data_IF_677116863997
#
_entry.id   IF_677116863997
#
_cell.length_a   1.000
_cell.length_b   1.000
_cell.length_c   1.000
_cell.angle_alpha   90.00
_cell.angle_beta   90.00
_cell.angle_gamma   90.00
#
_symmetry.space_group_name_H-M   'P 1'
#
loop_
_entity.id
_entity.type
_entity.pdbx_description
1 polymer ?
#
# COMPACT_ATOMS: atom_id res chain seq x y z
N UNK A 1 14.52 -17.05 -16.56
CA UNK A 1 14.49 -15.57 -15.98
C UNK A 1 15.52 -14.66 -16.50
N UNK A 2 16.85 -15.64 -16.96
CA UNK A 2 17.95 -15.19 -17.57
C UNK A 2 17.61 -14.44 -18.96
N UNK A 3 17.19 -14.87 -19.89
CA UNK A 3 16.76 -14.27 -20.99
C UNK A 3 16.22 -12.91 -21.22
N UNK A 4 15.04 -13.03 -20.23
CA UNK A 4 14.27 -11.73 -20.41
C UNK A 4 15.05 -10.99 -19.35
N UNK A 5 15.94 -11.16 -18.13
CA UNK A 5 16.60 -9.92 -18.00
C UNK A 5 17.84 -9.58 -18.69
N UNK A 6 18.31 -10.37 -20.06
CA UNK A 6 19.32 -10.14 -20.60
C UNK A 6 18.63 -8.82 -21.43
N UNK A 7 17.68 -9.26 -22.20
CA UNK A 7 16.77 -7.88 -22.55
C UNK A 7 16.35 -6.39 -21.72
N UNK A 8 16.01 -6.90 -20.55
CA UNK A 8 15.76 -5.34 -19.72
C UNK A 8 16.63 -4.82 -19.18
N UNK A 9 18.40 -5.74 -18.74
CA UNK A 9 18.68 -4.87 -17.92
C UNK A 9 19.33 -3.99 -18.76
N UNK A 10 19.40 -3.34 -19.93
CA UNK A 10 19.73 -2.39 -20.60
C UNK A 10 19.15 -1.05 -20.19
N UNK A 11 17.97 -1.64 -19.79
CA UNK A 11 16.44 -0.30 -19.85
C UNK A 11 16.07 -0.23 -18.31
N UNK A 12 16.88 -0.69 -17.84
CA UNK A 12 16.92 -0.98 -15.68
C UNK A 12 16.22 0.42 -15.10
N UNK A 13 17.21 1.77 -15.71
CA UNK A 13 17.24 3.11 -15.05
C UNK A 13 16.34 3.57 -15.32
N UNK A 14 15.43 3.14 -16.63
CA UNK A 14 14.08 3.88 -17.13
C UNK A 14 12.96 3.08 -16.69
N UNK A 15 13.05 2.14 -16.49
CA UNK A 15 12.10 0.48 -16.09
C UNK A 15 11.75 1.39 -14.64
N UNK A 16 12.67 1.78 -14.00
CA UNK A 16 12.72 2.25 -12.34
C UNK A 16 12.46 3.39 -12.61
N UNK A 17 12.22 4.12 -13.52
CA UNK A 17 11.95 5.65 -13.42
C UNK A 17 10.55 5.61 -13.55
N UNK A 18 9.89 4.59 -14.52
CA UNK A 18 8.18 4.35 -14.57
C UNK A 18 7.81 3.50 -13.37
N UNK A 19 8.31 2.67 -12.76
CA UNK A 19 8.29 2.23 -11.75
C UNK A 19 8.11 3.39 -10.38
N UNK A 20 9.07 4.23 -10.36
CA UNK A 20 9.17 5.48 -9.54
C UNK A 20 7.39 6.61 -9.93
N UNK A 21 7.56 6.43 -10.91
CA UNK A 21 6.08 7.53 -11.52
C UNK A 21 4.73 6.95 -11.14
N UNK A 22 4.85 5.64 -11.31
CA UNK A 22 3.24 4.41 -11.19
C UNK A 22 3.19 4.93 -9.41
N UNK A 23 4.44 4.63 -9.11
CA UNK A 23 4.07 4.64 -7.60
C UNK A 23 3.91 5.47 -6.91
N UNK A 24 4.54 7.22 -7.34
CA UNK A 24 4.61 8.43 -7.17
C UNK A 24 3.21 8.55 -7.45
N UNK A 25 2.29 8.67 -8.40
CA UNK A 25 1.00 8.91 -8.79
C UNK A 25 0.22 7.87 -7.75
N UNK A 26 0.27 6.86 -6.98
CA UNK A 26 -0.27 6.27 -6.49
C UNK A 26 -0.28 6.92 -4.98
N UNK A 27 1.23 7.75 -4.81
CA UNK A 27 1.11 8.36 -3.10
C UNK A 27 -0.09 9.10 -3.16
N UNK A 28 0.39 10.00 -4.38
CA UNK A 28 -0.72 11.30 -4.85
C UNK A 28 -2.27 10.78 -4.61
N UNK A 29 -2.73 9.98 -4.12
CA UNK A 29 -4.28 9.53 -4.12
C UNK A 29 -4.51 9.87 -3.01
N UNK A 30 -3.75 9.95 -1.94
CA UNK A 30 -3.58 10.90 -1.09
C UNK A 30 -4.43 12.17 -0.51
N UNK A 31 -4.11 12.59 -1.59
CA UNK A 31 -5.15 14.33 -2.09
C UNK A 31 -6.59 13.94 -2.13
N UNK A 32 -7.21 13.20 -2.80
CA UNK A 32 -8.67 12.91 -2.74
C UNK A 32 -9.28 12.75 -0.84
N UNK A 33 -8.57 11.73 -0.03
CA UNK A 33 -8.72 12.14 1.09
C UNK A 33 -8.27 13.03 1.88
N UNK A 34 -7.43 14.08 1.54
CA UNK A 34 -7.15 15.05 2.14
C UNK A 34 -8.40 16.12 2.00
N UNK A 35 -8.55 16.40 0.67
CA UNK A 35 -9.31 17.20 0.11
C UNK A 35 -11.14 16.79 0.94
N UNK A 36 -11.54 15.41 0.89
CA UNK A 36 -12.81 15.27 1.96
C UNK A 36 -12.67 16.09 3.83
N UNK A 37 -11.45 15.18 3.86
CA UNK A 37 -10.68 15.93 5.48
C UNK A 37 -11.10 17.67 5.28
N UNK A 38 -10.65 18.35 4.27
CA UNK A 38 -11.03 19.52 3.89
C UNK A 38 -12.39 19.91 3.78
N UNK A 39 -13.14 19.47 2.91
CA UNK A 39 -14.82 19.60 3.00
C UNK A 39 -15.59 19.56 4.22
N UNK A 40 -15.24 18.25 5.04
CA UNK A 40 -15.76 17.74 6.05
C UNK A 40 -15.49 18.87 7.39
N UNK A 41 -14.07 20.00 7.09
CA UNK A 41 -13.58 20.86 8.07
C UNK A 41 -13.20 19.74 9.47
N UNK A 42 -13.19 18.42 9.54
CA UNK A 42 -12.40 17.59 10.47
C UNK A 42 -11.72 16.25 10.09
N UNK A 43 -10.87 15.88 10.67
CA UNK A 43 -9.94 14.65 10.42
C UNK A 43 -10.43 13.40 11.19
N UNK A 44 -11.42 13.60 12.17
CA UNK A 44 -11.30 12.96 13.56
C UNK A 44 -12.17 11.65 13.21
N UNK A 45 -12.78 11.71 11.98
CA UNK A 45 -13.37 10.42 11.49
C UNK A 45 -12.85 9.62 11.11
N UNK A 46 -12.04 9.69 10.25
CA UNK A 46 -10.33 9.26 9.71
C UNK A 46 -9.29 8.86 10.04
N UNK A 47 -9.01 7.74 9.92
CA UNK A 47 -7.79 6.38 10.31
C UNK A 47 -6.65 7.78 9.81
N UNK A 48 -5.95 7.84 10.71
CA UNK A 48 -4.52 8.52 10.21
C UNK A 48 -3.63 7.35 9.99
N UNK A 49 -4.27 6.02 10.24
CA UNK A 49 -3.38 5.06 9.81
C UNK A 49 -2.06 5.18 8.01
N UNK A 50 -3.32 5.29 7.13
CA UNK A 50 -2.60 5.30 5.59
C UNK A 50 -1.27 6.84 5.56
N UNK A 51 -1.69 7.49 6.21
CA UNK A 51 -0.41 8.44 6.17
C UNK A 51 0.82 8.17 6.62
N UNK A 52 0.77 7.70 7.81
CA UNK A 52 1.81 7.38 9.21
C UNK A 52 2.45 6.28 8.87
N UNK A 53 1.50 5.10 8.08
CA UNK A 53 2.32 3.89 7.53
C UNK A 53 2.78 4.04 6.26
N UNK A 54 2.41 5.19 5.71
CA UNK A 54 3.40 6.02 4.03
C UNK A 54 4.40 6.09 4.69
N UNK A 55 4.37 6.83 5.04
CA UNK A 55 5.47 8.01 6.31
C UNK A 55 6.96 6.12 6.49
N UNK A 56 6.34 5.37 7.17
CA UNK A 56 7.35 4.20 8.14
C UNK A 56 7.60 3.43 7.00
N UNK A 57 6.72 3.12 5.76
CA UNK A 57 7.44 2.47 4.58
C UNK A 57 8.36 3.50 4.11
N UNK A 58 7.80 4.36 3.42
CA UNK A 58 9.00 4.92 2.88
C UNK A 58 10.20 5.36 3.35
N UNK A 59 10.65 5.38 4.89
CA UNK A 59 11.47 5.67 5.32
C UNK A 59 12.65 4.38 5.47
N UNK A 60 11.53 3.20 5.43
CA UNK A 60 12.38 2.14 5.93
C UNK A 60 12.76 1.50 4.29
N UNK A 61 12.00 1.69 3.41
CA UNK A 61 11.91 2.05 1.45
C UNK A 61 13.43 2.31 1.30
N UNK A 62 13.69 3.85 1.89
CA UNK A 62 15.15 4.45 1.42
C UNK A 62 16.21 3.88 1.89
N UNK A 63 15.90 3.44 3.15
CA UNK A 63 17.36 2.63 3.67
C UNK A 63 17.64 1.13 3.31
N UNK A 64 16.82 0.16 2.90
CA UNK A 64 16.71 -0.92 1.98
C UNK A 64 17.40 -0.56 0.83
N UNK A 65 16.57 0.76 0.06
CA UNK A 65 17.42 1.39 -1.16
C UNK A 65 18.77 1.66 -1.41
N UNK A 66 19.73 2.41 -0.21
CA UNK A 66 20.51 2.58 0.08
C UNK A 66 21.59 1.80 0.22
N UNK A 67 21.06 0.36 1.38
CA UNK A 67 21.46 -0.92 1.17
C UNK A 67 21.99 -1.78 0.07
N UNK A 68 21.20 -1.35 -1.25
CA UNK A 68 21.24 -1.93 -2.61
C UNK A 68 22.00 -1.07 -3.42
N UNK A 69 22.01 0.10 -2.80
CA UNK A 69 22.29 0.82 -4.12
C UNK A 69 21.65 1.38 -5.36
N UNK A 70 20.56 1.02 -5.03
CA UNK A 70 18.94 1.42 -5.97
C UNK A 70 18.55 2.79 -5.74
N UNK A 71 19.07 3.59 -6.62
CA UNK A 71 18.78 4.51 -6.88
C UNK A 71 17.23 5.28 -7.18
N UNK A 72 17.00 4.61 -8.08
CA UNK A 72 14.97 4.24 -8.83
C UNK A 72 14.24 4.08 -7.00
N UNK A 73 14.85 3.50 -6.58
CA UNK A 73 14.02 2.67 -5.01
C UNK A 73 14.61 3.90 -3.76
N UNK A 74 14.76 4.34 -3.76
CA UNK A 74 15.94 5.92 -3.21
C UNK A 74 14.96 6.61 -3.66
N UNK A 75 15.10 7.66 -4.90
CA UNK A 75 14.84 8.42 -5.34
C UNK A 75 12.87 8.32 -5.10
N UNK A 76 11.92 7.52 -5.36
CA UNK A 76 10.53 7.46 -4.88
C UNK A 76 10.02 7.53 -3.89
N UNK A 77 10.72 6.95 -3.37
CA UNK A 77 10.55 6.39 -1.87
C UNK A 77 10.87 8.12 -0.80
N UNK A 78 12.10 8.72 -1.09
CA UNK A 78 12.00 10.29 -0.81
C UNK A 78 11.09 10.74 -1.14
N UNK A 79 10.64 10.71 -2.42
CA UNK A 79 9.53 11.86 -3.03
C UNK A 79 7.81 11.68 -1.90
N UNK A 80 7.45 9.95 -2.09
CA UNK A 80 6.84 9.34 -0.97
C UNK A 80 6.94 9.63 0.32
N UNK A 81 7.78 9.91 1.17
CA UNK A 81 7.76 10.73 2.32
C UNK A 81 7.75 11.82 2.92
N UNK A 82 8.32 13.03 1.34
CA UNK A 82 7.34 14.47 1.48
C UNK A 82 6.15 14.49 1.01
N UNK A 83 5.65 13.65 0.51
CA UNK A 83 3.95 13.86 0.33
C UNK A 83 3.31 13.31 1.37
N UNK A 84 3.64 12.09 1.52
CA UNK A 84 3.03 11.74 3.19
C UNK A 84 2.80 12.54 4.69
N UNK A 85 4.19 13.45 4.19
CA UNK A 85 4.77 14.24 5.86
C UNK A 85 3.88 15.58 5.32
N UNK A 86 3.39 15.90 3.72
CA UNK A 86 2.67 16.70 3.65
C UNK A 86 0.93 16.42 4.06
N UNK A 87 0.69 15.48 3.64
CA UNK A 87 -1.08 15.07 4.05
C UNK A 87 -0.89 14.40 5.37
N UNK A 88 0.09 13.99 6.08
CA UNK A 88 -0.10 14.02 7.26
C UNK A 88 0.19 15.49 8.25
N UNK A 89 0.96 16.59 7.87
CA UNK A 89 0.43 17.59 7.89
C UNK A 89 -0.69 18.52 7.76
N UNK A 90 -1.51 18.07 6.87
CA UNK A 90 -2.41 18.92 6.46
C UNK A 90 -3.81 17.99 7.50
N UNK A 91 -3.54 16.59 7.57
CA UNK A 91 -4.35 15.96 8.23
C UNK A 91 -4.40 16.10 9.98
N UNK A 92 -3.09 16.81 10.54
CA UNK A 92 -3.31 17.35 11.94
C UNK A 92 -3.71 18.72 12.02
N UNK A 93 -3.57 19.62 10.73
CA UNK A 93 -3.77 21.17 10.66
C UNK A 93 -5.99 20.92 11.40
N UNK A 94 -6.39 19.59 10.48
CA UNK A 94 -7.29 19.51 10.42
C UNK A 94 -8.28 18.24 12.08
N UNK A 95 -7.46 18.35 13.00
CA UNK A 95 -7.41 17.30 13.93
C UNK A 95 -7.97 18.05 15.12
N UNK A 96 -9.23 17.39 15.58
CA UNK A 96 -9.39 18.06 17.13
C UNK A 96 -7.86 18.53 17.81
N UNK A 97 -8.31 18.90 19.08
CA UNK A 97 -7.63 19.61 20.64
C UNK A 97 -6.95 17.81 20.84
N UNK A 98 -7.76 16.91 21.25
CA UNK A 98 -8.14 15.89 21.81
C UNK A 98 -7.56 15.03 20.42
N UNK A 99 -7.85 15.09 19.31
CA UNK A 99 -7.49 14.05 18.86
C UNK A 99 -5.55 14.21 18.13
N UNK A 100 -5.58 15.49 18.57
CA UNK A 100 -3.62 15.91 18.26
C UNK A 100 -2.85 15.41 19.17
N UNK A 101 -3.46 14.80 20.50
CA UNK A 101 -2.58 14.45 21.56
C UNK A 101 -2.68 13.10 21.17
N UNK A 102 -3.92 12.39 20.90
CA UNK A 102 -3.14 10.63 20.18
C UNK A 102 -2.04 10.70 18.89
N UNK A 103 -3.01 11.64 17.66
CA UNK A 103 -1.76 11.61 16.72
C UNK A 103 -0.23 11.87 17.45
N UNK A 104 0.18 12.45 17.91
CA UNK A 104 1.17 12.63 18.37
C UNK A 104 2.43 11.49 19.23
N UNK A 105 0.99 11.22 20.06
CA UNK A 105 1.57 9.57 20.95
C UNK A 105 1.78 8.71 19.62
N UNK A 106 0.79 8.60 18.60
CA UNK A 106 1.24 7.28 16.96
C UNK A 106 2.60 7.76 16.65
N UNK A 107 3.09 9.37 16.62
CA UNK A 107 4.13 10.25 16.20
C UNK A 107 5.18 9.21 16.97
N UNK A 108 4.89 9.43 17.65
CA UNK A 108 6.66 9.05 18.75
C UNK A 108 6.30 7.25 18.99
N UNK A 109 4.94 6.56 18.65
CA UNK A 109 5.70 5.71 18.65
C UNK A 109 6.02 4.94 17.50
N UNK A 110 5.76 5.46 16.58
CA UNK A 110 6.40 5.16 15.14
C UNK A 110 8.23 5.94 15.56
N UNK A 111 8.47 6.77 15.69
CA UNK A 111 9.52 7.61 15.76
C UNK A 111 10.35 6.32 16.54
N UNK A 112 9.90 6.05 17.61
CA UNK A 112 10.54 5.03 18.62
C UNK A 112 11.17 3.90 17.22
N UNK A 113 9.96 3.39 16.90
CA UNK A 113 10.05 2.25 16.15
C UNK A 113 11.09 2.29 14.92
N UNK A 114 10.88 3.24 14.10
CA UNK A 114 11.53 3.48 12.81
C UNK A 114 13.34 4.26 13.59
N UNK A 115 13.60 4.27 14.41
CA UNK A 115 14.67 4.74 15.09
C UNK A 115 14.89 3.09 15.75
N UNK A 116 14.67 2.34 16.21
CA UNK A 116 15.12 0.83 16.47
C UNK A 116 15.62 0.12 14.90
N UNK A 117 14.75 0.01 14.04
CA UNK A 117 14.47 -0.83 13.20
C UNK A 117 16.14 -0.04 12.49
N UNK A 118 16.04 1.50 11.88
CA UNK A 118 17.26 2.25 11.38
C UNK A 118 18.26 1.93 11.99
N UNK A 119 18.63 1.84 13.34
CA UNK A 119 19.38 1.53 14.63
C UNK A 119 20.24 0.25 13.91
N UNK A 120 19.21 -0.55 14.09
CA UNK A 120 19.34 -2.20 13.88
C UNK A 120 20.01 -2.35 12.28
N UNK A 121 19.47 -1.64 11.35
CA UNK A 121 19.51 -1.52 10.31
C UNK A 121 21.61 -1.27 9.46
N UNK A 122 21.65 -0.76 10.42
CA UNK A 122 22.92 0.40 10.45
C UNK A 122 24.04 -0.52 11.40
N UNK A 123 23.87 -1.85 12.16
CA UNK A 123 24.70 -2.46 12.58
C UNK A 123 24.56 -4.01 12.42
N UNK A 124 23.34 -4.00 11.53
CA UNK A 124 23.63 -5.50 10.64
C UNK A 124 24.48 -5.74 9.66
N UNK A 125 25.00 -7.06 9.31
CA UNK A 125 25.35 -7.48 8.15
C UNK A 125 24.70 -6.93 6.62
N UNK A 126 25.28 -6.01 5.69
CA UNK A 126 24.83 -5.39 4.69
C UNK A 126 24.03 -6.52 3.59
N UNK A 127 24.54 -7.89 3.95
CA UNK A 127 24.84 -9.11 2.79
C UNK A 127 23.18 -9.99 3.24
N UNK A 128 23.01 -9.53 4.72
CA UNK A 128 21.40 -9.76 5.66
C UNK A 128 20.57 -9.31 5.14
N UNK A 129 21.07 -7.73 5.38
CA UNK A 129 19.97 -6.72 5.62
C UNK A 129 18.79 -6.45 4.74
N UNK A 130 19.37 -6.75 3.33
CA UNK A 130 17.98 -6.81 2.34
C UNK A 130 17.41 -7.66 2.58
N UNK A 131 17.35 -9.02 2.83
CA UNK A 131 16.32 -10.06 3.10
C UNK A 131 15.35 -9.69 4.54
N UNK A 132 16.31 -9.53 5.09
CA UNK A 132 15.40 -9.00 6.81
C UNK A 132 14.73 -8.17 6.53
N UNK A 133 15.12 -7.01 6.28
CA UNK A 133 14.26 -5.84 6.05
C UNK A 133 13.71 -5.53 4.63
N UNK A 134 13.72 -6.17 3.89
CA UNK A 134 12.68 -6.24 2.84
C UNK A 134 11.70 -7.28 3.21
N UNK A 135 11.75 -8.54 3.97
CA UNK A 135 10.51 -9.14 4.84
C UNK A 135 9.90 -8.22 5.95
N UNK A 136 10.28 -7.34 6.57
CA UNK A 136 9.62 -6.50 7.70
C UNK A 136 8.82 -5.75 6.99
N UNK A 137 9.38 -4.93 5.54
CA UNK A 137 8.48 -4.08 4.62
C UNK A 137 7.58 -4.62 4.25
N UNK A 138 7.79 -6.05 3.67
CA UNK A 138 6.41 -7.02 2.92
C UNK A 138 5.50 -7.25 4.15
N UNK A 139 6.10 -7.67 5.14
CA UNK A 139 4.97 -7.74 5.87
C UNK A 139 4.11 -7.00 6.51
N UNK A 140 5.01 -5.41 6.92
CA UNK A 140 4.10 -4.31 6.90
C UNK A 140 2.91 -4.27 6.35
N UNK A 141 3.54 -4.15 4.68
CA UNK A 141 2.62 -3.89 3.30
C UNK A 141 1.53 -5.07 3.29
N UNK A 142 1.67 -6.07 3.42
CA UNK A 142 0.49 -6.80 3.70
C UNK A 142 -0.50 -6.82 4.71
N UNK A 143 -0.05 -6.70 5.95
CA UNK A 143 -0.83 -6.33 7.18
C UNK A 143 -1.60 -4.85 6.85
N UNK A 144 -0.71 -3.83 5.86
CA UNK A 144 -1.57 -2.44 5.67
C UNK A 144 -2.96 -2.71 4.29
N UNK A 145 -2.73 -3.77 3.51
CA UNK A 145 -3.16 -3.66 2.37
C UNK A 145 -3.93 -4.87 2.29
N UNK A 146 -3.57 -5.65 3.28
CA UNK A 146 -4.68 -7.11 3.80
C UNK A 146 -6.27 -6.85 4.08
N UNK A 147 -6.05 -6.05 4.48
CA UNK A 147 -7.70 -5.92 4.85
C UNK A 147 -9.17 -6.39 3.70
N UNK A 148 -9.23 -5.70 2.46
CA UNK A 148 -9.49 -6.33 1.85
C UNK A 148 -9.63 -7.82 1.55
N UNK A 149 -8.30 -8.82 1.78
CA UNK A 149 -8.20 -10.08 1.44
C UNK A 149 -9.29 -10.68 2.95
N UNK A 150 -9.03 -10.19 4.14
CA UNK A 150 -9.96 -10.34 5.22
C UNK A 150 -11.52 -11.02 4.71
N UNK A 151 -11.42 -9.86 3.64
CA UNK A 151 -13.02 -9.78 3.34
C UNK A 151 -13.93 -11.02 2.22
N UNK A 152 -12.99 -11.60 1.51
CA UNK A 152 -13.02 -12.13 0.67
C UNK A 152 -13.88 -13.45 1.00
N UNK A 153 -13.88 -14.12 1.92
CA UNK A 153 -15.10 -14.84 2.30
C UNK A 153 -16.80 -14.09 2.40
N UNK A 154 -16.68 -12.91 3.10
CA UNK A 154 -17.68 -12.28 2.84
C UNK A 154 -18.41 -11.72 1.44
N UNK A 155 -17.07 -11.04 0.40
CA UNK A 155 -17.40 -11.47 -0.60
C UNK A 155 -18.27 -12.38 -1.72
N UNK A 156 -17.92 -13.94 -1.64
CA UNK A 156 -17.85 -14.94 -1.81
C UNK A 156 -19.58 -15.18 -1.29
N UNK A 157 -19.66 -14.43 0.15
CA UNK A 157 -20.91 -15.04 0.16
C UNK A 157 -21.83 -14.15 -0.26
N UNK A 158 -21.64 -12.78 -0.04
CA UNK A 158 -22.89 -11.77 -0.54
C UNK A 158 -22.79 -12.08 -2.12
N UNK A 159 -22.05 -12.48 -2.62
CA UNK A 159 -21.99 -12.49 -4.22
C UNK A 159 -21.58 -11.26 -4.42
N UNK A 160 -20.81 -10.40 -4.22
CA UNK A 160 -20.46 -8.41 -4.56
C UNK A 160 -19.38 -8.18 -3.66
N UNK A 161 -18.87 -7.69 -4.35
CA UNK A 161 -17.37 -6.61 -4.01
C UNK A 161 -17.84 -5.64 -3.43
N UNK A 162 -19.33 -5.18 -3.27
CA UNK A 162 -19.37 -3.84 -1.81
C UNK A 162 -18.61 -3.70 -0.94
N UNK A 163 -17.84 -2.80 -1.44
CA UNK A 163 -16.74 -2.08 0.29
C UNK A 163 -15.21 -2.71 -0.17
N UNK A 164 -15.40 -3.06 -1.13
CA UNK A 164 -13.56 -3.23 -1.63
C UNK A 164 -13.48 -2.38 -2.55
N UNK A 165 -12.11 -1.59 -2.25
CA UNK A 165 -11.64 -0.42 -2.97
C UNK A 165 -10.98 -0.42 -4.10
N UNK A 166 -11.73 -0.98 -5.16
CA UNK A 166 -11.12 -1.00 -6.79
C UNK A 166 -9.79 -0.19 -7.32
N UNK A 167 -10.33 1.08 -6.66
CA UNK A 167 -9.06 2.23 -7.50
C UNK A 167 -7.81 1.77 -6.94
N UNK A 168 -7.58 1.40 -5.30
CA UNK A 168 -6.73 1.08 -4.61
C UNK A 168 -6.05 -0.10 -4.82
N UNK A 169 -6.91 -1.27 -5.08
CA UNK A 169 -6.04 -2.40 -5.56
C UNK A 169 -5.32 -2.44 -7.00
N UNK A 170 -6.07 -2.06 -8.20
CA UNK A 170 -5.96 -1.90 -9.06
C UNK A 170 -4.38 -0.96 -9.31
N UNK A 171 -4.29 0.16 -8.69
CA UNK A 171 -2.99 0.65 -8.61
C UNK A 171 -1.95 -0.06 -7.82
N UNK A 172 -2.44 -0.35 -6.43
CA UNK A 172 -1.08 -1.63 -6.08
C UNK A 172 -0.87 -2.45 -7.15
N UNK A 173 -1.65 -3.15 -8.28
CA UNK A 173 -1.44 -4.20 -8.77
C UNK A 173 -0.10 -3.77 -9.66
N UNK A 174 -0.78 -2.15 -10.05
CA UNK A 174 0.50 -1.22 -11.47
C UNK A 174 1.99 -1.89 -10.76
N UNK A 175 1.62 -0.89 -9.38
CA UNK A 175 2.88 -0.62 -8.91
C UNK A 175 3.39 -2.07 -8.65
N UNK A 176 3.23 -3.49 -7.67
CA UNK A 176 3.77 -4.72 -7.74
C UNK A 176 4.22 -4.95 -9.20
N UNK A 177 3.62 -4.82 -10.39
CA UNK A 177 4.26 -5.08 -12.12
C UNK A 177 4.96 -4.61 -12.02
N UNK A 178 5.30 -3.50 -12.00
CA UNK A 178 6.23 -2.35 -12.29
C UNK A 178 7.12 -2.68 -11.81
N UNK A 179 7.76 -2.75 -10.59
CA UNK A 179 8.54 -3.20 -9.59
C UNK A 179 9.12 -4.37 -9.66
N UNK A 180 8.29 -5.45 -10.35
CA UNK A 180 8.35 -6.54 -10.40
C UNK A 180 9.28 -6.73 -11.60
N UNK A 181 9.28 -6.35 -12.85
CA UNK A 181 9.52 -5.61 -14.19
C UNK A 181 11.29 -5.13 -13.57
N UNK A 182 11.16 -4.14 -13.02
CA UNK A 182 12.39 -3.70 -12.54
C UNK A 182 13.40 -4.25 -11.63
N UNK A 183 12.81 -5.43 -10.45
CA UNK A 183 13.87 -6.23 -10.11
C UNK A 183 14.08 -7.19 -11.00
N UNK A 184 13.33 -7.77 -11.81
CA UNK A 184 13.70 -9.01 -13.09
C UNK A 184 15.60 -8.00 -13.75
N UNK A 185 14.74 -6.74 -14.32
CA UNK A 185 16.03 -5.89 -15.13
C UNK A 185 17.33 -5.95 -14.17
N UNK A 186 17.30 -5.92 -12.85
CA UNK A 186 18.76 -6.04 -11.96
C UNK A 186 18.74 -6.99 -11.15
N UNK A 187 18.32 -8.05 -11.83
CA UNK A 187 18.53 -9.94 -11.30
C UNK A 187 18.52 -9.84 -9.71
N UNK A 188 17.62 -8.96 -9.06
CA UNK A 188 17.57 -8.99 -7.87
C UNK A 188 16.14 -10.33 -7.48
N UNK A 189 16.84 -11.41 -7.47
CA UNK A 189 15.54 -12.03 -7.15
C UNK A 189 14.65 -12.19 -5.53
N UNK A 190 15.10 -11.68 -5.20
CA UNK A 190 14.63 -11.03 -3.55
C UNK A 190 13.48 -10.35 -3.45
N UNK A 191 13.27 -9.42 -4.25
CA UNK A 191 13.02 -8.55 -4.84
C UNK A 191 11.50 -8.30 -5.97
N UNK A 192 11.98 -9.45 -6.77
CA UNK A 192 10.90 -10.42 -7.69
C UNK A 192 10.05 -11.21 -7.05
N UNK A 193 10.94 -11.94 -5.74
CA UNK A 193 9.95 -12.51 -5.06
C UNK A 193 9.13 -11.78 -4.13
N UNK A 194 8.93 -10.83 -3.61
CA UNK A 194 8.31 -10.24 -2.74
C UNK A 194 7.33 -9.39 -3.59
N UNK A 195 7.83 -8.52 -4.68
CA UNK A 195 6.54 -7.89 -5.65
C UNK A 195 6.32 -9.12 -6.40
N UNK A 196 5.83 -10.40 -6.71
CA UNK A 196 5.20 -10.88 -6.81
C UNK A 196 4.98 -11.64 -6.37
N UNK A 197 4.72 -11.81 -5.06
CA UNK A 197 3.81 -12.39 -4.17
C UNK A 197 2.43 -11.09 -3.26
N UNK A 198 3.25 -9.85 -3.62
CA UNK A 198 2.17 -8.77 -3.33
C UNK A 198 1.29 -8.61 -4.60
N UNK A 199 2.01 -9.01 -6.06
CA UNK A 199 1.11 -9.04 -7.03
C UNK A 199 0.08 -10.25 -6.95
N UNK A 200 0.21 -11.49 -6.44
CA UNK A 200 -0.59 -12.62 -6.72
C UNK A 200 -1.66 -11.88 -5.49
N UNK A 201 -1.45 -11.38 -4.42
CA UNK A 201 -2.62 -11.17 -3.38
C UNK A 201 -3.47 -10.13 -3.99
N UNK A 202 -3.00 -8.90 -4.79
CA UNK A 202 -3.59 -7.79 -5.65
C UNK A 202 -4.24 -8.58 -6.33
N UNK A 203 -4.12 -9.49 -7.52
CA UNK A 203 -4.65 -10.57 -8.51
C UNK A 203 -5.51 -11.38 -7.72
N UNK A 204 -5.75 -11.50 -6.69
CA UNK A 204 -6.66 -12.49 -6.40
C UNK A 204 -7.78 -11.25 -5.89
N UNK A 205 -7.47 -10.69 -5.31
CA UNK A 205 -8.46 -9.42 -4.84
C UNK A 205 -9.15 -8.86 -6.46
N UNK A 206 -8.48 -8.59 -7.74
CA UNK A 206 -9.19 -8.26 -8.64
C UNK A 206 -9.78 -9.37 -9.60
N UNK A 207 -9.66 -10.45 -9.11
CA UNK A 207 -10.06 -11.66 -10.01
C UNK A 207 -11.72 -11.51 -9.04
N UNK A 208 -12.13 -11.29 -7.80
CA UNK A 208 -13.17 -11.31 -7.15
C UNK A 208 -13.83 -9.88 -7.62
N UNK A 209 -13.21 -8.73 -8.59
CA UNK A 209 -14.20 -7.76 -9.29
C UNK A 209 -14.79 -8.56 -10.77
N UNK A 210 -14.11 -9.52 -11.44
CA UNK A 210 -13.90 -10.03 -12.34
C UNK A 210 -15.48 -10.79 -11.93
N UNK A 211 -15.41 -11.56 -11.15
CA UNK A 211 -16.58 -12.70 -10.94
C UNK A 211 -17.45 -12.06 -10.39
N UNK A 212 -17.51 -11.40 -9.51
CA UNK A 212 -18.92 -10.42 -8.53
C UNK A 212 -19.33 -9.17 -8.71
N UNK A 213 -20.63 -8.62 -9.36
CA UNK A 213 -20.78 -7.27 -9.17
C UNK A 213 -20.73 -6.48 -7.78
N UNK A 214 -20.08 -5.00 -8.59
CA UNK A 214 -19.87 -3.97 -7.67
C UNK A 214 -20.64 -3.32 -6.32
N UNK A 215 -22.16 -4.17 -7.00
CA UNK A 215 -23.69 -3.49 -6.52
C UNK A 215 -23.93 -4.78 -5.87
N UNK A 216 -24.43 -5.28 -4.87
CA UNK A 216 -25.36 -6.55 -4.67
C UNK A 216 -26.76 -6.21 -5.18
N UNK A 217 -27.43 -7.69 -5.88
CA UNK A 217 -28.62 -7.67 -6.93
C UNK A 217 -29.34 -7.39 -5.75
N UNK A 218 -29.88 -6.40 -5.99
CA UNK A 218 -31.69 -6.00 -5.31
C UNK A 218 -32.36 -7.15 -4.86
N UNK A 219 -32.52 -7.42 -3.63
CA UNK A 219 -33.30 -8.74 -2.96
C UNK A 219 -34.60 -8.15 -3.35
N UNK A 220 -35.44 -8.83 -4.44
CA UNK A 220 -36.94 -8.59 -4.76
C UNK A 220 -37.47 -8.59 -3.47
N UNK A 221 -38.58 -7.91 -3.21
CA UNK A 221 -38.87 -8.07 -1.96
C UNK A 221 -39.99 -9.67 -1.99
N UNK A 222 -39.74 -10.10 -0.79
CA UNK A 222 -40.50 -11.88 -0.61
C UNK A 222 -42.17 -11.31 -0.34
N UNK A 223 -42.93 -11.19 -1.33
CA UNK A 223 -44.08 -11.46 -1.19
C UNK A 223 -44.52 -12.21 0.14
N UNK A 224 -44.73 -11.20 1.04
CA UNK A 224 -45.43 -11.64 2.11
C UNK A 224 -46.89 -12.61 1.95
N UNK A 225 -46.43 -13.83 1.99
CA UNK A 225 -47.69 -14.50 2.25
C UNK A 225 -48.83 -14.39 3.08
N UNK A 226 -50.00 -13.71 2.36
CA UNK A 226 -51.55 -12.91 3.00
C UNK A 226 -51.75 -14.63 3.37
N UNK A 227 -51.61 -14.61 5.04
CA UNK A 227 -52.66 -15.39 5.57
C UNK A 227 -54.25 -14.28 5.64
N UNK A 228 -54.68 -15.44 4.94
CA UNK A 228 -56.24 -15.29 5.53
C UNK A 228 -57.17 -16.39 4.80
N UNK A 229 -57.12 -17.56 5.44
CA UNK A 229 -58.24 -17.29 6.17
C UNK A 229 -59.61 -17.63 5.68
N UNK A 230 -60.28 -18.56 4.58
CA UNK A 230 -61.41 -18.92 4.79
C UNK A 230 -61.67 -20.73 4.94
#
# INVERSE_FOLDING_TARGET
MDALSDILAPHSELIGKIAGTITTLQFLSGVFLLNDIRKKGSSDVYPVGPFLGGVVLTVMSVKLGQAMGDQPMIKVNIIGFAINTVFMVGFFYYASSERKSKIWAQIGYVSLFLLAVITYANFEDPAKLEFRLGMLITSILVWLIGSPLLNIPNVIKKKSTEGMPFPIIFAGQLVATAWTIYAISIRNHVMVFQNLFLWSLGGIQLFMFVLYPSKPAKKTPSKKASKKEN
#
